data_IF_500785436620
#
_entry.id   IF_500785436620
#
_cell.length_a   1.000
_cell.length_b   1.000
_cell.length_c   1.000
_cell.angle_alpha   90.00
_cell.angle_beta   90.00
_cell.angle_gamma   90.00
#
_symmetry.space_group_name_H-M   'P 1'
#
loop_
_entity.id
_entity.type
_entity.pdbx_description
1 polymer ?
#
# COMPACT_ATOMS: atom_id res chain seq x y z
N UNK A 1 -18.05 44.89 -39.30
CA UNK A 1 -17.98 43.56 -38.46
C UNK A 1 -17.31 42.43 -38.87
N UNK A 2 -16.19 41.66 -39.41
CA UNK A 2 -16.15 40.52 -39.60
C UNK A 2 -14.59 39.92 -39.30
N UNK A 3 -14.23 40.58 -38.48
CA UNK A 3 -12.68 39.81 -37.65
C UNK A 3 -13.10 39.23 -36.31
N UNK A 4 -14.70 39.28 -36.18
CA UNK A 4 -14.79 38.00 -34.66
C UNK A 4 -15.28 36.77 -35.03
N UNK A 5 -15.83 36.51 -36.48
CA UNK A 5 -16.45 35.55 -36.58
C UNK A 5 -15.28 34.43 -37.50
N UNK A 6 -14.61 35.09 -37.91
CA UNK A 6 -13.37 33.99 -38.31
C UNK A 6 -12.34 33.45 -37.24
N UNK A 7 -12.33 33.57 -36.48
CA UNK A 7 -11.35 33.50 -34.73
C UNK A 7 -12.09 32.37 -34.68
N UNK A 8 -13.12 32.49 -34.75
CA UNK A 8 -14.21 31.18 -34.01
C UNK A 8 -14.05 30.07 -35.04
N UNK A 9 -14.15 29.96 -35.63
CA UNK A 9 -14.38 28.94 -37.05
C UNK A 9 -13.09 28.15 -37.57
N UNK A 10 -11.88 29.15 -37.42
CA UNK A 10 -10.79 28.65 -37.49
C UNK A 10 -9.96 27.74 -36.34
N UNK A 11 -10.84 28.18 -34.89
CA UNK A 11 -10.41 27.88 -33.74
C UNK A 11 -10.94 26.02 -33.88
N UNK A 12 -12.21 25.77 -34.43
CA UNK A 12 -12.79 24.30 -34.61
C UNK A 12 -11.60 23.50 -35.80
N UNK A 13 -11.50 24.66 -36.98
CA UNK A 13 -10.49 23.69 -37.98
C UNK A 13 -9.34 23.68 -37.46
N UNK A 14 -8.50 24.33 -36.43
CA UNK A 14 -7.59 24.24 -35.84
C UNK A 14 -6.93 22.76 -35.34
N UNK A 15 -8.39 22.73 -34.38
CA UNK A 15 -8.37 21.50 -33.46
C UNK A 15 -8.75 19.98 -34.17
N UNK A 16 -9.33 20.21 -35.26
CA UNK A 16 -9.92 19.41 -35.84
C UNK A 16 -8.22 18.74 -36.45
N UNK A 17 -7.61 19.54 -36.87
CA UNK A 17 -6.48 19.01 -37.93
C UNK A 17 -5.39 19.62 -37.28
N UNK A 18 -4.90 19.58 -36.21
CA UNK A 18 -3.73 19.42 -35.55
C UNK A 18 -4.13 18.73 -33.73
N UNK A 19 -5.13 19.09 -32.90
CA UNK A 19 -5.01 18.45 -31.82
C UNK A 19 -5.88 17.06 -32.07
N UNK A 20 -6.71 16.86 -32.75
CA UNK A 20 -7.45 15.91 -32.91
C UNK A 20 -6.00 14.47 -33.65
N UNK A 21 -5.33 14.69 -34.20
CA UNK A 21 -4.75 13.89 -34.74
C UNK A 21 -3.28 13.40 -33.61
N UNK A 22 -3.31 14.04 -33.09
CA UNK A 22 -1.99 14.83 -32.08
C UNK A 22 -2.75 13.54 -30.96
N UNK A 23 -4.60 13.59 -30.37
CA UNK A 23 -4.56 13.00 -29.35
C UNK A 23 -5.04 11.59 -29.44
N UNK A 24 -4.78 11.34 -30.89
CA UNK A 24 -5.19 10.48 -31.52
C UNK A 24 -4.37 9.03 -31.19
N UNK A 25 -2.84 9.72 -32.19
CA UNK A 25 -1.58 9.34 -31.17
C UNK A 25 -1.12 9.50 -30.59
N UNK A 26 -1.33 10.09 -29.27
CA UNK A 26 -1.14 9.73 -28.14
C UNK A 26 -1.94 8.72 -27.37
N UNK A 27 -3.27 8.93 -27.64
CA UNK A 27 -3.50 7.16 -27.11
C UNK A 27 -3.33 6.13 -27.86
N UNK A 28 -2.87 5.75 -29.27
CA UNK A 28 -2.22 4.92 -29.56
C UNK A 28 -1.02 4.22 -28.66
N UNK A 29 -0.08 5.42 -28.45
CA UNK A 29 0.78 5.23 -27.27
C UNK A 29 0.86 4.95 -26.01
N UNK A 30 -0.12 5.29 -25.11
CA UNK A 30 -0.43 4.85 -24.43
C UNK A 30 -1.02 3.61 -23.83
N UNK A 31 -1.62 3.70 -24.56
CA UNK A 31 -2.28 1.71 -24.28
C UNK A 31 -1.21 0.52 -23.91
N UNK A 32 0.11 0.67 -25.40
CA UNK A 32 0.96 -0.08 -24.84
C UNK A 32 2.06 0.10 -24.20
N UNK A 33 2.39 1.20 -23.54
CA UNK A 33 3.13 1.68 -22.36
C UNK A 33 2.40 1.06 -21.07
N UNK A 34 1.14 1.87 -21.06
CA UNK A 34 0.16 0.84 -19.88
C UNK A 34 0.32 -0.65 -19.50
N UNK A 35 0.62 -1.38 -20.84
CA UNK A 35 -0.03 -2.78 -20.73
C UNK A 35 2.18 -3.25 -20.14
N UNK A 36 2.90 -2.37 -20.87
CA UNK A 36 4.00 -2.86 -20.74
C UNK A 36 4.15 -2.54 -19.41
N UNK A 37 4.04 -1.18 -18.41
CA UNK A 37 3.84 -0.86 -17.00
C UNK A 37 3.21 -1.90 -16.02
N UNK A 38 2.01 -2.42 -16.70
CA UNK A 38 1.64 -3.28 -16.30
C UNK A 38 2.56 -4.68 -15.96
N UNK A 39 2.96 -5.50 -16.76
CA UNK A 39 3.44 -6.49 -17.07
C UNK A 39 5.15 -6.24 -16.51
N UNK A 40 5.15 -4.96 -16.00
CA UNK A 40 6.95 -5.08 -15.07
C UNK A 40 6.46 -4.87 -14.03
N UNK A 41 5.02 -4.16 -13.68
CA UNK A 41 4.89 -4.64 -12.07
C UNK A 41 4.43 -5.71 -11.67
N UNK A 42 3.95 -6.78 -12.74
CA UNK A 42 4.20 -7.65 -12.23
C UNK A 42 4.40 -8.94 -12.18
N UNK A 43 5.63 -8.24 -12.80
CA UNK A 43 6.74 -9.63 -12.57
C UNK A 43 8.06 -8.82 -11.56
N UNK A 44 8.31 -7.60 -11.89
CA UNK A 44 8.63 -6.95 -10.84
C UNK A 44 8.82 -7.24 -8.95
N UNK A 45 6.95 -6.94 -8.46
CA UNK A 45 6.61 -6.91 -7.66
C UNK A 45 5.65 -7.74 -7.55
N UNK A 46 4.47 -7.59 -8.21
CA UNK A 46 3.46 -9.01 -7.61
C UNK A 46 4.10 -10.48 -8.09
N UNK A 47 4.44 -10.89 -8.52
CA UNK A 47 4.66 -12.33 -8.51
C UNK A 47 5.97 -12.99 -7.26
N UNK A 48 6.64 -11.79 -7.46
CA UNK A 48 7.75 -12.39 -6.34
C UNK A 48 7.31 -11.87 -5.04
N UNK A 49 6.45 -11.09 -5.05
CA UNK A 49 5.25 -11.07 -3.12
C UNK A 49 4.53 -12.13 -3.32
N UNK A 50 4.17 -13.06 -4.23
CA UNK A 50 3.13 -14.00 -4.33
C UNK A 50 3.90 -14.81 -3.82
N UNK A 51 5.10 -15.23 -4.41
CA UNK A 51 5.76 -16.18 -3.82
C UNK A 51 6.95 -16.43 -2.83
N UNK A 52 6.83 -14.85 -2.39
CA UNK A 52 7.00 -14.72 -0.83
C UNK A 52 6.40 -14.97 0.02
N UNK A 53 5.39 -14.52 0.00
CA UNK A 53 4.35 -14.67 1.06
C UNK A 53 3.01 -15.31 0.73
N UNK A 54 2.53 -15.63 -0.48
CA UNK A 54 0.90 -15.94 -0.59
C UNK A 54 0.17 -17.21 0.02
N UNK A 55 1.16 -17.97 0.48
CA UNK A 55 0.92 -19.44 1.01
C UNK A 55 1.40 -19.43 2.39
N UNK A 56 1.55 -17.89 2.92
CA UNK A 56 1.83 -17.39 4.65
C UNK A 56 1.20 -16.54 5.35
N UNK A 57 0.90 -16.78 7.12
CA UNK A 57 0.26 -15.84 7.48
C UNK A 57 0.78 -14.83 7.50
N UNK A 58 0.40 -13.75 7.33
CA UNK A 58 -1.20 -13.71 7.58
C UNK A 58 -2.12 -13.64 6.00
N UNK A 59 -1.31 -13.32 5.03
CA UNK A 59 -2.31 -13.40 3.68
C UNK A 59 -2.93 -14.73 3.19
N UNK A 60 -2.53 -15.93 4.14
CA UNK A 60 -3.07 -17.19 4.29
C UNK A 60 -3.48 -17.72 5.22
N UNK A 61 -4.53 -18.73 5.66
CA UNK A 61 -4.51 -19.17 6.91
C UNK A 61 -3.27 -20.33 6.84
N UNK A 62 -2.58 -20.16 7.01
CA UNK A 62 -1.02 -21.16 7.24
C UNK A 62 -0.62 -20.78 8.50
N UNK A 63 0.02 -22.15 8.77
CA UNK A 63 1.10 -22.36 10.03
C UNK A 63 2.07 -21.60 10.09
N UNK A 64 2.58 -21.11 8.66
CA UNK A 64 4.11 -20.74 8.65
C UNK A 64 4.18 -19.14 8.64
N UNK A 65 4.48 -18.31 9.47
CA UNK A 65 4.39 -16.95 9.52
C UNK A 65 5.73 -16.41 7.90
N UNK A 66 5.16 -15.10 7.09
CA UNK A 66 5.43 -14.22 6.99
C UNK A 66 7.20 -13.67 7.70
N UNK A 67 8.07 -13.73 6.70
CA UNK A 67 9.32 -13.50 7.52
C UNK A 67 9.16 -11.80 7.45
N UNK A 68 9.18 -10.99 8.62
CA UNK A 68 8.83 -9.57 8.92
C UNK A 68 9.84 -9.20 8.04
N UNK A 69 11.50 -9.45 8.66
CA UNK A 69 12.36 -9.07 7.96
C UNK A 69 12.38 -8.52 6.47
N UNK A 70 11.71 -9.80 6.01
CA UNK A 70 11.62 -9.64 3.71
C UNK A 70 10.41 -8.89 3.64
N UNK A 71 9.35 -8.64 4.46
CA UNK A 71 8.37 -8.06 4.42
C UNK A 71 8.65 -6.33 4.48
N UNK A 72 9.44 -6.33 5.55
CA UNK A 72 10.21 -4.89 5.54
C UNK A 72 10.71 -4.28 4.24
N UNK A 73 11.08 -5.23 3.69
CA UNK A 73 12.28 -4.68 2.46
C UNK A 73 10.88 -4.65 1.41
N UNK A 74 10.05 -4.76 1.08
CA UNK A 74 9.54 -4.64 0.08
C UNK A 74 8.24 -3.16 0.21
N UNK A 75 7.99 -3.05 1.80
CA UNK A 75 7.19 -2.04 2.49
C UNK A 75 7.61 -0.73 2.96
N UNK A 76 9.10 -0.97 3.51
CA UNK A 76 9.86 0.16 3.63
C UNK A 76 9.31 1.79 2.95
N UNK A 77 9.50 2.77 3.69
CA UNK A 77 8.58 3.99 2.77
C UNK A 77 9.08 4.54 1.55
N UNK A 78 10.66 4.57 1.66
CA UNK A 78 11.46 5.22 0.15
C UNK A 78 12.41 3.90 0.01
N UNK A 79 13.07 3.26 0.43
CA UNK A 79 14.25 1.87 -0.11
C UNK A 79 13.12 0.84 -0.15
N UNK A 80 11.81 0.37 -0.07
CA UNK A 80 11.07 -0.54 -0.41
C UNK A 80 10.96 -0.85 -1.78
N UNK A 81 11.17 -2.09 -2.42
CA UNK A 81 11.06 -2.76 -3.72
C UNK A 81 9.35 -2.19 -4.37
N UNK A 82 8.41 -1.81 -3.66
CA UNK A 82 6.91 -0.90 -4.03
C UNK A 82 7.49 -0.06 -4.03
N UNK A 83 8.31 1.49 -2.97
CA UNK A 83 8.13 2.46 -2.77
C UNK A 83 9.20 2.73 -4.32
N UNK A 84 10.48 1.96 -4.31
CA UNK A 84 11.68 2.27 -5.41
C UNK A 84 10.69 2.04 -7.58
N UNK A 85 9.41 1.07 -7.48
CA UNK A 85 9.14 1.17 -8.54
C UNK A 85 8.10 1.99 -8.69
N UNK A 86 7.41 2.52 -7.77
CA UNK A 86 6.52 4.10 -8.25
C UNK A 86 7.67 5.04 -8.37
N UNK A 87 8.35 5.17 -7.73
CA UNK A 87 9.28 6.24 -7.75
C UNK A 87 10.47 6.45 -9.08
N UNK A 88 10.59 5.19 -9.72
CA UNK A 88 11.37 5.24 -10.51
C UNK A 88 10.71 5.01 -12.02
N UNK A 89 8.90 4.41 -11.85
CA UNK A 89 8.52 4.13 -13.08
C UNK A 89 7.37 4.30 -13.47
N UNK A 90 6.56 5.47 -12.35
CA UNK A 90 5.42 6.25 -11.95
C UNK A 90 5.51 7.75 -11.80
N UNK A 91 6.86 8.11 -11.24
CA UNK A 91 7.00 9.44 -10.81
C UNK A 91 5.93 11.05 -11.31
N UNK A 92 6.35 10.54 -13.01
CA UNK A 92 5.58 11.36 -13.60
C UNK A 92 4.02 11.43 -13.39
N UNK A 93 3.03 10.88 -13.14
CA UNK A 93 2.04 10.32 -13.06
C UNK A 93 1.74 10.02 -11.70
N UNK A 94 2.46 9.66 -10.71
CA UNK A 94 1.98 9.12 -9.54
C UNK A 94 2.94 9.85 -8.44
N UNK A 95 2.53 10.24 -7.36
CA UNK A 95 3.21 11.12 -6.58
C UNK A 95 3.02 10.95 -4.93
N UNK A 96 3.94 11.20 -3.95
CA UNK A 96 3.93 10.97 -2.45
C UNK A 96 3.60 12.18 -1.73
N UNK A 97 1.62 12.47 -1.25
CA UNK A 97 1.83 13.15 -0.26
C UNK A 97 1.81 12.60 1.46
N UNK A 98 2.95 13.03 1.49
CA UNK A 98 2.95 12.25 3.56
C UNK A 98 3.11 10.96 2.96
N UNK A 99 2.25 10.05 3.57
CA UNK A 99 2.10 8.60 3.36
C UNK A 99 1.56 7.59 2.29
N UNK A 100 0.91 8.73 1.62
CA UNK A 100 -0.17 8.60 0.64
C UNK A 100 0.08 8.84 -0.74
N UNK A 101 -0.03 7.51 -1.71
CA UNK A 101 0.57 7.42 -2.78
C UNK A 101 -0.95 8.31 -3.34
N UNK A 102 -0.43 9.18 -4.44
CA UNK A 102 -1.76 10.17 -5.24
C UNK A 102 -1.08 9.97 -6.83
N UNK A 103 -2.84 10.22 -7.51
CA UNK A 103 -2.16 10.66 -9.00
C UNK A 103 -2.43 12.22 -9.55
N UNK A 104 -1.41 12.26 -10.10
CA UNK A 104 -0.98 13.88 -10.77
C UNK A 104 -2.07 13.93 -11.96
N UNK A 105 -3.10 14.54 -11.21
CA UNK A 105 -4.36 14.98 -12.21
C UNK A 105 -3.96 15.34 -13.54
N UNK A 106 -2.85 16.46 -13.58
CA UNK A 106 -2.01 17.06 -14.64
C UNK A 106 -1.68 16.11 -15.53
N UNK A 107 -0.65 15.64 -15.45
CA UNK A 107 0.18 14.32 -16.14
C UNK A 107 -0.19 13.47 -16.15
N UNK A 108 -1.76 12.61 -15.53
CA UNK A 108 -2.40 11.49 -15.90
C UNK A 108 -3.30 11.23 -16.91
N UNK A 109 -3.78 12.55 -17.55
CA UNK A 109 -4.59 12.71 -18.57
C UNK A 109 -4.59 11.11 -19.49
N UNK A 110 -5.61 10.53 -20.08
CA UNK A 110 -5.70 9.40 -20.91
C UNK A 110 -5.01 8.11 -20.13
N UNK A 111 -4.83 8.35 -18.96
CA UNK A 111 -4.31 7.03 -18.34
C UNK A 111 -4.95 7.12 -17.14
N UNK A 112 -6.10 5.83 -16.68
CA UNK A 112 -6.60 5.89 -15.51
C UNK A 112 -5.69 4.57 -14.62
N UNK A 113 -5.84 5.36 -13.51
CA UNK A 113 -5.37 4.00 -12.14
C UNK A 113 -6.37 3.31 -11.73
N UNK A 114 -6.13 2.22 -11.68
CA UNK A 114 -6.70 0.98 -10.83
C UNK A 114 -7.55 1.52 -9.41
N UNK A 115 -8.44 1.79 -9.03
CA UNK A 115 -8.74 2.25 -7.46
C UNK A 115 -8.27 1.26 -6.45
N UNK A 116 -8.21 -0.14 -7.03
CA UNK A 116 -7.51 -1.20 -6.11
C UNK A 116 -6.27 -1.11 -5.92
N UNK A 117 -5.56 -0.80 -7.35
CA UNK A 117 -4.10 -0.69 -7.00
C UNK A 117 -3.88 0.71 -5.94
N UNK A 118 -4.60 1.73 -6.06
CA UNK A 118 -4.41 2.77 -4.99
C UNK A 118 -4.50 2.24 -4.17
N UNK A 119 -5.68 1.91 -4.06
CA UNK A 119 -6.28 1.32 -2.15
C UNK A 119 -4.87 0.73 -1.65
N UNK A 120 -4.85 -0.88 -2.63
CA UNK A 120 -3.70 -1.33 -2.20
C UNK A 120 -2.23 -0.72 -1.28
N UNK A 121 -1.89 0.27 -2.55
CA UNK A 121 -0.56 1.14 -2.30
C UNK A 121 -0.84 1.84 -0.94
N UNK A 122 -1.69 2.41 -0.63
CA UNK A 122 -1.99 3.14 0.50
C UNK A 122 -2.29 2.30 1.87
N UNK A 123 -2.77 1.17 1.75
CA UNK A 123 -2.58 0.56 2.56
C UNK A 123 -1.42 -0.69 3.35
N UNK A 124 -0.50 -0.36 2.33
CA UNK A 124 0.76 -1.23 2.44
C UNK A 124 1.69 -0.18 3.02
N UNK A 125 1.33 1.51 2.60
CA UNK A 125 2.04 2.05 2.79
C UNK A 125 1.83 2.72 4.36
N UNK A 126 0.67 2.94 4.54
CA UNK A 126 -0.01 2.91 6.34
C UNK A 126 0.32 1.79 7.02
N UNK A 127 0.52 0.56 6.58
CA UNK A 127 1.63 -0.77 7.30
C UNK A 127 2.70 -0.34 7.47
N UNK A 128 3.25 0.20 6.54
CA UNK A 128 5.05 0.68 6.76
C UNK A 128 4.98 1.50 8.03
N UNK A 129 4.47 2.82 7.82
CA UNK A 129 4.64 3.86 8.89
C UNK A 129 4.33 3.42 10.35
N UNK A 130 3.50 2.37 10.55
CA UNK A 130 3.04 2.11 11.85
C UNK A 130 4.24 0.61 11.74
N UNK A 131 4.70 -0.09 11.23
CA UNK A 131 4.81 -1.23 11.70
C UNK A 131 6.49 -1.34 11.44
N UNK A 132 7.43 -0.53 10.62
CA UNK A 132 8.24 -0.44 10.23
C UNK A 132 9.07 0.98 10.17
N UNK A 133 8.67 1.18 10.87
CA UNK A 133 9.55 2.97 11.37
C UNK A 133 10.85 3.26 11.66
N UNK A 134 11.37 2.18 11.81
CA UNK A 134 12.93 1.89 12.03
C UNK A 134 13.12 1.08 10.91
N UNK A 135 12.62 1.19 10.04
CA UNK A 135 13.47 -0.28 8.91
C UNK A 135 13.36 -1.95 9.46
N UNK A 136 13.11 -1.95 10.64
CA UNK A 136 13.03 -3.43 11.12
C UNK A 136 11.64 -3.23 11.65
N UNK A 137 10.96 -4.70 12.11
CA UNK A 137 9.68 -4.57 11.81
C UNK A 137 9.96 -5.06 13.61
N UNK A 138 8.43 -3.91 14.27
CA UNK A 138 8.73 -4.31 15.68
C UNK A 138 7.60 -3.10 16.04
N UNK A 139 6.50 -3.98 16.50
CA UNK A 139 4.93 -2.60 17.42
C UNK A 139 5.35 -3.20 18.85
N UNK A 140 5.42 -1.85 19.45
CA UNK A 140 4.69 -1.35 20.74
C UNK A 140 3.55 -1.85 20.68
N UNK A 141 2.71 -1.89 22.34
CA UNK A 141 1.68 -1.66 22.44
C UNK A 141 1.30 -1.73 24.03
N UNK A 142 0.16 -1.44 24.33
CA UNK A 142 0.19 -1.69 25.90
C UNK A 142 -1.31 -2.62 25.87
N UNK A 143 -0.96 -3.31 26.86
CA UNK A 143 -2.11 -3.96 27.21
C UNK A 143 -3.00 -3.63 29.19
N UNK A 144 -4.11 -3.72 28.76
CA UNK A 144 -4.66 -3.49 30.58
C UNK A 144 -5.74 -4.48 30.45
N UNK A 145 -5.21 -5.25 31.57
CA UNK A 145 -6.32 -6.69 31.66
C UNK A 145 -7.64 -6.21 32.16
N UNK A 146 -8.87 -6.63 31.63
CA UNK A 146 -9.97 -6.73 32.04
C UNK A 146 -10.43 -7.88 33.31
N UNK A 147 -11.41 -7.09 33.81
CA UNK A 147 -12.67 -8.56 34.74
C UNK A 147 -13.51 -8.61 33.88
N UNK A 148 -13.80 -9.91 34.52
CA UNK A 148 -14.85 -10.84 34.06
C UNK A 148 -15.53 -11.67 34.93
N UNK A 149 -16.34 -12.22 34.96
CA UNK A 149 -17.31 -13.01 35.89
C UNK A 149 -16.93 -14.36 36.06
N UNK A 150 -16.73 -15.06 37.25
CA UNK A 150 -16.16 -15.94 37.43
C UNK A 150 -14.36 -16.19 36.94
N UNK A 151 -14.31 -15.46 36.99
CA UNK A 151 -12.68 -15.87 36.35
C UNK A 151 -11.56 -14.90 37.16
N UNK A 152 -11.02 -16.11 37.73
CA UNK A 152 -9.68 -15.97 39.12
C UNK A 152 -8.59 -15.27 38.63
N UNK A 153 -8.15 -15.67 37.60
CA UNK A 153 -6.98 -15.21 36.94
C UNK A 153 -6.82 -15.45 35.63
N UNK A 154 -6.14 -14.00 34.31
CA UNK A 154 -5.95 -14.53 33.15
C UNK A 154 -4.38 -14.56 33.03
N UNK A 155 -3.51 -15.49 32.34
CA UNK A 155 -2.74 -14.99 31.65
C UNK A 155 -2.38 -14.91 30.20
N UNK A 156 -1.97 -13.85 30.03
CA UNK A 156 -1.31 -13.51 28.29
C UNK A 156 -0.25 -13.49 28.39
N UNK A 157 0.13 -14.39 27.12
CA UNK A 157 1.96 -14.41 26.83
C UNK A 157 1.87 -14.40 25.72
N UNK A 158 2.52 -13.39 25.31
CA UNK A 158 3.25 -12.86 24.33
C UNK A 158 5.24 -12.77 23.73
N UNK A 159 5.41 -13.07 22.88
CA UNK A 159 6.56 -13.44 22.49
C UNK A 159 7.21 -13.34 24.06
N UNK A 160 7.33 -14.53 25.03
CA UNK A 160 7.42 -14.91 26.22
C UNK A 160 7.59 -13.95 27.00
N UNK A 161 6.65 -12.55 26.93
CA UNK A 161 6.34 -11.50 27.55
C UNK A 161 4.80 -11.98 28.28
N UNK A 162 5.05 -11.97 29.96
CA UNK A 162 3.52 -12.78 30.57
C UNK A 162 3.05 -11.44 31.46
N UNK A 163 1.34 -11.46 31.24
CA UNK A 163 0.97 -10.60 31.98
C UNK A 163 -0.01 -11.69 32.78
N UNK A 164 -0.12 -11.59 33.76
CA UNK A 164 -0.83 -12.25 34.98
C UNK A 164 -1.51 -11.60 35.37
N UNK A 165 -2.50 -12.10 35.66
CA UNK A 165 -4.08 -10.69 35.92
C UNK A 165 -4.86 -11.66 37.21
N UNK A 166 -5.11 -11.19 38.51
CA UNK A 166 -5.89 -11.89 39.53
C UNK A 166 -6.78 -11.15 39.97
N UNK A 167 -7.63 -9.72 39.80
CA UNK A 167 -7.80 -9.04 39.64
C UNK A 167 -7.87 -8.05 40.94
N UNK A 168 -6.54 -7.70 40.64
CA UNK A 168 -6.28 -6.79 41.29
C UNK A 168 -6.47 -5.11 40.77
N UNK A 169 -5.91 -4.19 41.07
CA UNK A 169 -6.05 -2.64 40.29
C UNK A 169 -5.63 -2.85 38.99
N UNK A 170 -6.27 -2.92 37.83
CA UNK A 170 -5.74 -3.02 36.69
C UNK A 170 -4.58 -1.78 36.11
N UNK A 171 -3.49 -2.18 35.81
CA UNK A 171 -2.46 -1.25 35.52
C UNK A 171 -1.90 -1.58 33.80
N UNK A 172 -1.57 -0.76 32.81
CA UNK A 172 -1.07 -0.95 31.64
C UNK A 172 0.42 -1.98 31.71
N UNK A 173 0.63 -2.88 30.75
CA UNK A 173 1.63 -3.47 30.98
C UNK A 173 2.09 -2.93 29.35
N UNK A 174 3.41 -2.81 29.05
CA UNK A 174 3.72 -2.42 27.55
C UNK A 174 4.46 -3.85 27.52
N UNK A 175 4.25 -4.22 26.33
CA UNK A 175 4.61 -5.11 25.14
C UNK A 175 5.39 -5.01 23.94
N UNK A 176 6.23 -5.56 23.44
CA UNK A 176 7.00 -5.57 22.34
C UNK A 176 6.96 -6.76 21.09
N UNK A 177 6.30 -6.65 20.18
CA UNK A 177 6.06 -7.79 19.37
C UNK A 177 6.75 -7.92 18.27
N UNK A 178 7.82 -8.74 18.02
CA UNK A 178 8.60 -9.23 16.74
C UNK A 178 7.95 -9.78 16.11
N UNK A 179 7.06 -10.46 15.92
CA UNK A 179 6.48 -11.53 15.01
C UNK A 179 4.39 -10.84 14.68
N UNK A 180 3.91 -11.58 13.83
CA UNK A 180 2.82 -11.44 13.74
C UNK A 180 1.68 -12.18 14.25
N UNK A 181 0.54 -11.64 14.99
CA UNK A 181 -0.19 -12.32 16.42
C UNK A 181 -1.06 -12.96 15.17
N UNK A 182 -1.10 -14.22 15.46
CA UNK A 182 -1.81 -15.30 15.03
C UNK A 182 -3.02 -15.54 16.31
N UNK A 183 -4.26 -15.45 15.81
CA UNK A 183 -5.11 -15.32 16.83
C UNK A 183 -5.47 -17.29 16.71
N UNK A 184 -5.45 -18.11 17.37
CA UNK A 184 -5.97 -19.43 18.16
C UNK A 184 -7.20 -19.33 18.59
N UNK A 185 -8.39 -19.77 18.03
CA UNK A 185 -9.15 -20.55 18.66
C UNK A 185 -9.25 -21.67 18.98
N UNK A 186 -9.08 -22.29 20.23
CA UNK A 186 -8.78 -23.91 20.29
C UNK A 186 -10.57 -23.67 20.60
N UNK A 187 -10.66 -24.77 19.85
CA UNK A 187 -12.26 -25.71 19.80
C UNK A 187 -12.52 -26.89 20.73
#
# INVERSE_FOLDING_TARGET
>A
MIAAGLGQEWSGFGRTMFVNPMEQAWQQVLTPAADSLNAQWQQAVVSEWNSAFGGRYPFSNSSSDVSLPLLAKYLNADSGRIAQFLQNRLKGVLHKEGNHWVPDSINSQGLAFSPAFLSAINTLSYISDVAFTEGNAGVNFELRPGTADGVMQTDIIIDSQKLTYVNQLPAWKRFTCLRILKRRART
#
